data_IF_523554734660
#
_entry.id   IF_523554734660
#
_cell.length_a   1.000
_cell.length_b   1.000
_cell.length_c   1.000
_cell.angle_alpha   90.00
_cell.angle_beta   90.00
_cell.angle_gamma   90.00
#
_symmetry.space_group_name_H-M   'P 1'
#
loop_
_entity.id
_entity.type
_entity.pdbx_description
1 polymer ?
#
# COMPACT_ATOMS: atom_id res chain seq x y z
N UNK A 1 -5.14 1.60 9.59
CA UNK A 1 -3.74 2.70 9.91
C UNK A 1 -2.78 0.88 9.90
N UNK A 2 -1.60 1.09 9.17
CA UNK A 2 -0.23 0.12 9.04
C UNK A 2 0.46 -0.13 8.02
N UNK A 3 -0.46 -0.21 6.79
CA UNK A 3 0.05 0.23 5.48
C UNK A 3 0.49 0.71 4.52
N UNK A 4 1.60 1.76 4.58
CA UNK A 4 1.47 2.98 3.61
C UNK A 4 2.90 3.13 2.83
N UNK A 5 3.80 2.07 2.85
CA UNK A 5 4.94 1.86 1.95
C UNK A 5 4.65 0.47 1.15
N UNK A 6 5.60 0.24 -0.03
CA UNK A 6 5.90 -0.53 -0.47
C UNK A 6 6.58 -2.17 0.11
N UNK A 7 7.18 -1.39 1.00
CA UNK A 7 8.14 -1.70 1.71
C UNK A 7 7.37 -2.68 3.03
N UNK A 8 6.07 -1.84 3.41
CA UNK A 8 4.91 -2.68 4.34
C UNK A 8 4.93 -4.06 3.65
N UNK A 9 3.73 -3.41 2.56
CA UNK A 9 3.27 -4.73 1.47
C UNK A 9 4.79 -6.21 1.21
N UNK A 10 6.01 -5.74 1.34
CA UNK A 10 6.94 -6.63 0.96
C UNK A 10 7.18 -7.22 2.49
N UNK A 11 6.97 -6.75 3.58
CA UNK A 11 7.09 -7.64 4.94
C UNK A 11 5.41 -8.71 5.10
N UNK A 12 4.44 -8.17 4.74
CA UNK A 12 3.18 -9.05 4.74
C UNK A 12 3.64 -9.90 3.57
N UNK A 13 4.19 -10.06 2.64
CA UNK A 13 4.68 -11.25 1.72
C UNK A 13 5.70 -12.26 2.00
N UNK A 14 6.64 -12.04 2.80
CA UNK A 14 7.24 -12.51 3.27
C UNK A 14 6.64 -13.45 4.25
N UNK A 15 5.71 -12.67 5.19
CA UNK A 15 5.24 -13.48 6.43
C UNK A 15 3.72 -14.40 5.58
N UNK A 16 3.57 -14.74 3.95
CA UNK A 16 2.87 -15.83 4.01
C UNK A 16 1.73 -14.96 3.72
N UNK A 17 1.42 -14.02 3.37
CA UNK A 17 -0.12 -13.08 2.82
C UNK A 17 0.03 -12.75 1.53
N UNK A 18 -1.38 -13.02 1.11
CA UNK A 18 -1.36 -13.44 -0.31
C UNK A 18 -2.18 -12.06 -0.60
N UNK A 19 -2.64 -11.44 -0.19
CA UNK A 19 -3.92 -10.09 0.10
C UNK A 19 -3.85 -9.16 1.04
N UNK A 20 -4.07 -8.11 0.90
CA UNK A 20 -4.61 -6.99 2.21
C UNK A 20 -5.65 -6.21 1.80
N UNK A 21 -6.20 -5.79 2.38
CA UNK A 21 -7.16 -4.27 2.43
C UNK A 21 -6.50 -2.83 2.87
N UNK A 22 -6.32 -2.10 1.31
CA UNK A 22 -6.08 -1.17 2.42
C UNK A 22 -7.29 -0.14 2.11
N UNK A 23 -7.46 1.26 3.20
CA UNK A 23 -8.83 2.16 3.06
C UNK A 23 -8.33 2.94 3.47
N UNK A 24 -8.49 3.61 4.92
CA UNK A 24 -8.03 4.80 5.47
C UNK A 24 -7.06 5.20 4.94
N UNK A 25 -5.40 4.84 4.41
CA UNK A 25 -4.48 5.93 3.59
C UNK A 25 -4.82 6.09 2.28
N UNK A 26 -5.63 5.11 1.66
CA UNK A 26 -6.00 5.44 0.40
C UNK A 26 -7.17 6.39 0.58
N UNK A 27 -8.42 6.92 1.38
CA UNK A 27 -9.57 7.59 1.56
C UNK A 27 -8.69 9.00 1.75
N UNK A 28 -7.57 9.10 2.15
CA UNK A 28 -6.77 10.47 3.00
C UNK A 28 -5.87 11.04 1.87
N UNK A 29 -5.17 10.25 0.90
CA UNK A 29 -4.70 10.83 -0.11
C UNK A 29 -5.00 11.82 -0.72
N UNK A 30 -4.63 12.99 -1.67
CA UNK A 30 -4.85 13.65 -1.66
C UNK A 30 -5.12 12.97 -3.88
N UNK A 31 -4.10 11.95 -4.31
CA UNK A 31 -4.29 10.98 -5.20
C UNK A 31 -4.23 10.05 -4.78
N UNK A 32 -5.73 8.89 -4.53
CA UNK A 32 -5.46 8.14 -4.16
C UNK A 32 -5.01 6.64 -5.32
N UNK A 33 -4.76 7.04 -6.37
CA UNK A 33 -4.32 6.96 -7.89
C UNK A 33 -2.89 6.40 -7.51
N UNK A 34 -2.27 8.19 -6.99
CA UNK A 34 -0.41 7.48 -6.94
C UNK A 34 -0.36 7.42 -5.45
N UNK A 35 -1.58 7.16 -4.88
CA UNK A 35 -0.98 6.38 -3.40
C UNK A 35 -0.67 4.96 -4.10
N UNK A 36 -2.38 4.31 -4.43
CA UNK A 36 -1.98 2.92 -5.13
C UNK A 36 -0.93 2.71 -5.41
N UNK A 37 0.02 3.55 -6.70
CA UNK A 37 0.72 3.38 -7.75
C UNK A 37 2.59 3.16 -6.44
N UNK A 38 2.38 4.04 -5.54
CA UNK A 38 3.63 4.07 -4.61
C UNK A 38 3.39 3.00 -4.38
N UNK A 39 2.27 2.54 -3.24
CA UNK A 39 2.14 1.05 -2.60
C UNK A 39 2.57 0.13 -3.08
N UNK A 40 2.25 -0.06 -4.59
CA UNK A 40 2.57 -0.91 -5.72
C UNK A 40 4.43 -1.28 -5.85
N UNK A 41 4.97 0.11 -5.58
CA UNK A 41 6.91 0.30 -6.02
C UNK A 41 6.78 1.22 -7.18
N UNK A 42 5.45 1.58 -8.26
CA UNK A 42 5.80 2.23 -8.81
C UNK A 42 5.68 3.85 -8.55
N UNK A 43 6.13 4.64 -9.72
CA UNK A 43 6.33 6.07 -9.70
C UNK A 43 5.29 6.58 -9.70
N UNK A 44 4.76 7.51 -9.56
CA UNK A 44 3.81 8.47 -9.59
C UNK A 44 3.40 9.02 -10.75
#
# INVERSE_FOLDING_TARGET
>A
SGIRTAEDLRGLRDAGYDAVLVGESLMRADSPEDAVRLLLGGRP
#
